data_IF_845330378484
#
_entry.id   IF_845330378484
#
_cell.length_a   1.000
_cell.length_b   1.000
_cell.length_c   1.000
_cell.angle_alpha   90.00
_cell.angle_beta   90.00
_cell.angle_gamma   90.00
#
_symmetry.space_group_name_H-M   'P 1'
#
loop_
_entity.id
_entity.type
_entity.pdbx_description
1 polymer ?
#
# COMPACT_ATOMS: atom_id res chain seq x y z
N UNK A 1 -58.13 -20.80 -13.10
CA UNK A 1 -57.57 -19.94 -13.03
C UNK A 1 -56.49 -19.30 -14.05
N UNK A 2 -56.66 -19.32 -15.28
CA UNK A 2 -55.75 -19.27 -16.84
C UNK A 2 -56.47 -17.35 -17.08
N UNK A 3 -55.61 -16.89 -17.31
CA UNK A 3 -56.06 -15.20 -18.67
C UNK A 3 -55.02 -15.30 -19.03
N UNK A 4 -54.75 -15.49 -20.11
CA UNK A 4 -53.59 -15.00 -20.89
C UNK A 4 -53.40 -13.55 -21.51
N UNK A 5 -52.17 -13.43 -22.12
CA UNK A 5 -51.77 -12.37 -22.55
C UNK A 5 -52.42 -10.77 -23.12
N UNK A 6 -51.47 -9.74 -22.41
CA UNK A 6 -51.89 -8.28 -23.53
C UNK A 6 -51.02 -7.56 -22.90
N UNK A 7 -49.71 -7.40 -23.92
CA UNK A 7 -49.05 -6.44 -24.52
C UNK A 7 -50.01 -5.07 -24.60
N UNK A 8 -48.92 -4.30 -23.86
CA UNK A 8 -48.93 -2.73 -24.10
C UNK A 8 -47.22 -2.59 -24.10
N UNK A 9 -45.96 -2.60 -24.49
CA UNK A 9 -46.29 -1.57 -25.66
C UNK A 9 -46.38 -0.13 -25.46
N UNK A 10 -45.08 0.50 -24.87
CA UNK A 10 -44.49 2.07 -25.08
C UNK A 10 -43.67 1.89 -24.24
N UNK A 11 -42.70 1.37 -24.74
CA UNK A 11 -41.40 1.80 -24.89
C UNK A 11 -41.16 3.10 -25.36
N UNK A 12 -39.99 4.60 -24.97
CA UNK A 12 -39.62 5.16 -25.06
C UNK A 12 -40.53 6.50 -24.73
N UNK A 13 -39.98 6.95 -23.71
CA UNK A 13 -39.55 8.59 -23.60
C UNK A 13 -39.83 9.17 -22.46
N UNK A 14 -37.99 9.12 -22.09
CA UNK A 14 -37.96 10.42 -21.45
C UNK A 14 -36.30 10.40 -21.02
N UNK A 15 -35.22 11.02 -21.75
CA UNK A 15 -34.12 11.89 -21.67
C UNK A 15 -33.46 12.04 -20.55
N UNK A 16 -32.84 11.05 -19.99
CA UNK A 16 -31.82 11.17 -18.88
C UNK A 16 -30.58 11.11 -18.94
N UNK A 17 -29.82 11.12 -20.17
CA UNK A 17 -28.41 10.81 -20.37
C UNK A 17 -27.95 11.85 -19.22
N UNK A 18 -27.60 11.30 -18.13
CA UNK A 18 -26.23 11.43 -17.39
C UNK A 18 -25.32 10.98 -17.99
N UNK A 19 -24.18 11.90 -18.66
CA UNK A 19 -23.17 11.53 -18.88
C UNK A 19 -22.29 11.34 -18.20
N UNK A 20 -22.26 9.91 -17.73
CA UNK A 20 -21.59 9.65 -16.87
C UNK A 20 -19.81 9.80 -17.82
N UNK A 21 -19.48 10.81 -17.31
CA UNK A 21 -17.91 10.95 -17.47
C UNK A 21 -16.88 9.86 -17.22
N UNK A 22 -17.12 8.74 -18.06
CA UNK A 22 -16.00 7.93 -17.98
C UNK A 22 -15.02 8.06 -18.23
N UNK A 23 -13.65 9.02 -17.56
CA UNK A 23 -12.80 9.19 -16.98
C UNK A 23 -11.98 7.95 -17.19
N UNK A 24 -11.79 7.26 -18.80
CA UNK A 24 -10.79 6.52 -18.88
C UNK A 24 -9.30 7.19 -18.13
N UNK A 25 -8.67 6.54 -17.43
CA UNK A 25 -7.76 6.72 -16.76
C UNK A 25 -6.53 5.82 -17.69
N UNK A 26 -6.03 6.29 -18.99
CA UNK A 26 -5.23 5.43 -19.46
C UNK A 26 -3.57 5.95 -18.64
N UNK A 27 -3.37 5.39 -17.63
CA UNK A 27 -2.13 5.32 -17.32
C UNK A 27 -1.91 4.10 -15.95
N UNK A 28 -1.29 2.95 -16.84
CA UNK A 28 -0.52 2.18 -16.11
C UNK A 28 0.50 3.32 -15.55
N UNK A 29 0.29 3.20 -14.08
CA UNK A 29 0.90 3.87 -12.69
C UNK A 29 2.38 2.82 -13.27
N UNK A 30 2.76 3.61 -13.86
CA UNK A 30 4.32 3.76 -13.66
C UNK A 30 4.42 4.03 -12.08
N UNK A 31 5.43 3.14 -11.25
CA UNK A 31 5.78 3.89 -10.06
C UNK A 31 6.56 5.29 -10.21
N UNK A 32 5.39 6.25 -9.87
CA UNK A 32 5.84 7.48 -10.12
C UNK A 32 7.41 7.81 -8.94
N UNK A 33 8.24 7.75 -9.00
CA UNK A 33 9.57 7.98 -8.29
C UNK A 33 8.72 9.14 -7.92
N UNK A 34 8.37 9.12 -6.51
CA UNK A 34 8.19 9.77 -5.36
C UNK A 34 9.37 11.11 -5.15
N UNK A 35 9.20 12.11 -5.75
CA UNK A 35 9.94 13.28 -5.83
C UNK A 35 10.14 13.29 -3.76
N UNK A 36 11.20 12.17 -3.81
CA UNK A 36 12.14 12.40 -2.35
C UNK A 36 12.65 13.59 -2.62
N UNK A 37 11.66 14.86 -2.30
CA UNK A 37 12.24 16.61 -1.99
C UNK A 37 13.66 16.00 -2.57
N UNK A 38 14.33 17.05 -3.28
CA UNK A 38 16.23 16.92 -2.76
C UNK A 38 16.47 17.71 -2.02
N UNK A 39 16.00 16.68 -0.99
CA UNK A 39 16.88 16.80 0.55
C UNK A 39 18.66 16.97 -0.44
N UNK A 40 19.38 18.00 -0.12
CA UNK A 40 20.47 18.36 -0.76
C UNK A 40 21.01 16.53 -0.12
N UNK A 41 21.89 16.11 -0.74
CA UNK A 41 22.50 14.91 -0.75
C UNK A 41 23.29 15.43 0.67
N UNK A 42 23.50 14.67 1.54
CA UNK A 42 24.32 14.99 2.64
C UNK A 42 25.58 15.20 1.99
N UNK A 43 26.41 16.63 2.65
CA UNK A 43 27.71 16.87 1.92
C UNK A 43 28.93 16.10 2.34
N UNK A 44 29.69 15.35 1.29
CA UNK A 44 30.60 14.35 1.81
C UNK A 44 31.37 14.97 3.05
N UNK A 45 30.71 14.69 4.08
CA UNK A 45 31.96 14.88 5.58
C UNK A 45 32.76 14.03 5.45
N UNK A 46 34.01 14.21 5.23
CA UNK A 46 35.23 13.14 5.42
C UNK A 46 35.19 12.60 6.45
N UNK A 47 34.54 11.50 6.99
CA UNK A 47 34.68 11.05 8.36
C UNK A 47 33.29 10.39 8.50
N UNK A 48 32.85 8.93 8.64
CA UNK A 48 31.81 8.52 8.85
C UNK A 48 31.86 8.45 10.42
N UNK A 49 30.24 9.29 10.58
CA UNK A 49 29.72 9.56 11.99
C UNK A 49 29.61 8.36 12.66
N UNK A 50 31.07 8.49 13.46
CA UNK A 50 30.94 7.22 14.96
C UNK A 50 29.21 7.37 15.54
N UNK A 51 28.76 6.21 15.71
CA UNK A 51 26.95 6.23 15.72
C UNK A 51 27.13 5.96 17.29
N UNK A 52 25.96 6.45 17.78
CA UNK A 52 25.90 6.73 19.19
C UNK A 52 25.25 5.15 19.24
N UNK A 53 25.13 4.26 20.87
CA UNK A 53 24.52 3.34 21.08
C UNK A 53 22.84 3.41 20.75
N UNK A 54 22.30 3.91 20.64
CA UNK A 54 20.78 4.37 20.88
C UNK A 54 20.40 4.59 19.64
N UNK A 55 21.41 5.55 18.74
CA UNK A 55 21.34 5.37 17.28
C UNK A 55 21.48 3.64 16.21
N UNK A 56 21.93 3.25 16.79
CA UNK A 56 22.47 1.87 16.60
C UNK A 56 21.12 0.78 16.35
N UNK A 57 20.64 0.64 18.26
CA UNK A 57 19.48 -0.15 18.20
C UNK A 57 18.12 0.14 17.17
N UNK A 58 18.57 1.74 17.03
CA UNK A 58 17.14 1.91 16.47
C UNK A 58 17.20 1.58 15.12
N UNK A 59 18.42 1.83 14.32
CA UNK A 59 19.12 1.22 12.81
C UNK A 59 18.87 -0.28 13.13
N UNK A 60 19.15 -1.15 14.25
CA UNK A 60 18.80 -2.51 13.94
C UNK A 60 17.23 -2.81 14.12
N UNK A 61 16.36 -2.56 14.85
CA UNK A 61 15.49 -1.91 15.11
C UNK A 61 14.14 -1.89 13.08
N UNK A 62 14.71 -0.86 12.72
CA UNK A 62 14.46 -0.45 11.81
C UNK A 62 14.77 -1.07 10.38
N UNK A 63 15.67 -1.70 10.60
CA UNK A 63 15.91 -2.76 9.44
C UNK A 63 14.67 -4.27 9.72
N UNK A 64 14.80 -4.47 10.91
CA UNK A 64 14.20 -5.43 11.48
C UNK A 64 12.84 -5.41 10.76
N UNK A 65 11.99 -4.23 10.81
CA UNK A 65 11.32 -3.94 10.26
C UNK A 65 11.17 -4.35 9.22
N UNK A 66 12.21 -3.48 8.32
CA UNK A 66 11.72 -3.43 6.71
C UNK A 66 12.00 -4.77 6.47
N UNK A 67 13.05 -5.85 6.83
CA UNK A 67 13.03 -7.17 6.47
C UNK A 67 11.59 -7.87 6.52
N UNK A 68 10.59 -7.52 7.73
CA UNK A 68 9.39 -8.09 7.75
C UNK A 68 8.38 -7.57 6.47
N UNK A 69 8.59 -6.36 6.18
CA UNK A 69 7.78 -5.70 5.06
C UNK A 69 8.38 -6.28 3.92
N UNK A 70 9.89 -6.57 3.64
CA UNK A 70 10.39 -7.16 1.90
C UNK A 70 9.88 -8.61 2.12
N UNK A 71 9.38 -9.51 2.90
CA UNK A 71 9.33 -10.86 2.90
C UNK A 71 7.42 -10.56 3.13
N UNK A 72 6.52 -9.58 3.40
CA UNK A 72 5.55 -9.51 3.06
C UNK A 72 4.79 -9.20 1.64
N UNK A 73 5.81 -9.09 0.87
CA UNK A 73 6.27 -8.39 -0.51
C UNK A 73 6.26 -9.71 -1.08
N UNK A 74 7.29 -10.03 -1.02
CA UNK A 74 7.67 -11.54 -1.74
C UNK A 74 6.84 -12.55 -1.86
N UNK A 75 5.68 -12.56 -0.79
CA UNK A 75 4.87 -13.67 -0.68
C UNK A 75 3.93 -12.94 -1.16
N UNK A 76 3.63 -11.60 -1.84
CA UNK A 76 2.58 -10.97 -2.76
C UNK A 76 3.26 -11.80 -4.17
N UNK A 77 4.17 -11.50 -4.30
CA UNK A 77 5.14 -11.48 -5.67
C UNK A 77 4.88 -13.07 -5.79
N UNK A 78 5.35 -13.81 -4.99
CA UNK A 78 5.06 -15.28 -5.09
C UNK A 78 3.54 -15.84 -5.31
N UNK A 79 2.59 -15.09 -5.47
CA UNK A 79 1.01 -15.12 -5.48
C UNK A 79 0.05 -15.51 -5.02
N UNK A 80 0.52 -15.45 -3.70
CA UNK A 80 -0.35 -15.87 -2.18
C UNK A 80 -1.13 -15.25 -2.55
N UNK A 81 -1.99 -15.71 -1.09
CA UNK A 81 -3.15 -14.43 -1.08
C UNK A 81 -3.21 -13.42 -0.05
N UNK A 82 -3.34 -12.22 -0.20
CA UNK A 82 -3.28 -11.11 0.76
C UNK A 82 -3.34 -11.17 2.65
N UNK A 83 -3.70 -11.98 2.85
CA UNK A 83 -4.65 -12.38 3.84
C UNK A 83 -3.69 -13.34 4.77
N UNK A 84 -2.70 -14.32 3.85
CA UNK A 84 -1.83 -15.24 4.22
C UNK A 84 -0.40 -14.80 4.21
N UNK A 85 -0.31 -13.75 3.46
CA UNK A 85 1.14 -12.59 3.30
C UNK A 85 1.33 -11.84 4.81
N UNK A 86 -0.57 -10.89 5.28
CA UNK A 86 -0.56 -10.10 5.96
C UNK A 86 -0.11 -11.10 7.78
N UNK A 87 -1.02 -12.03 7.59
CA UNK A 87 -0.07 -13.12 8.72
C UNK A 87 0.90 -12.85 8.82
N UNK A 88 1.64 -13.41 8.20
CA UNK A 88 2.88 -13.88 7.79
C UNK A 88 3.50 -12.79 8.23
N UNK A 89 3.69 -11.32 8.03
CA UNK A 89 3.89 -10.42 8.37
C UNK A 89 3.73 -9.70 9.89
N UNK A 90 2.16 -9.90 10.57
CA UNK A 90 2.23 -9.92 11.67
C UNK A 90 2.76 -10.81 12.81
N UNK A 91 3.25 -12.11 12.05
CA UNK A 91 4.26 -12.80 12.90
C UNK A 91 5.49 -12.70 12.90
N UNK A 92 6.15 -12.23 12.09
CA UNK A 92 7.57 -11.05 11.71
C UNK A 92 7.42 -9.97 12.51
N UNK A 93 6.66 -9.31 12.72
CA UNK A 93 6.82 -7.85 13.28
C UNK A 93 6.01 -8.28 14.79
N UNK A 94 6.27 -9.19 15.70
CA UNK A 94 5.62 -9.80 16.80
C UNK A 94 6.90 -9.44 17.59
N UNK A 95 6.67 -8.07 18.41
CA UNK A 95 8.05 -7.85 19.44
C UNK A 95 8.72 -6.66 18.76
N UNK A 96 8.47 -6.29 17.41
CA UNK A 96 9.39 -5.38 16.67
C UNK A 96 9.45 -3.70 17.17
N UNK A 97 7.69 -3.93 17.03
CA UNK A 97 6.65 -2.62 16.65
C UNK A 97 5.54 -2.57 17.23
N UNK A 98 4.94 -1.80 17.06
CA UNK A 98 3.50 -1.00 17.83
C UNK A 98 2.36 -1.82 16.88
N UNK A 99 1.56 -2.12 17.38
CA UNK A 99 0.72 -2.70 16.69
C UNK A 99 0.54 -3.72 15.62
N UNK A 100 -0.54 -4.36 14.77
CA UNK A 100 -0.54 -5.03 14.07
C UNK A 100 0.22 -5.42 12.77
N UNK A 101 0.84 -4.19 12.34
CA UNK A 101 1.33 -3.99 10.58
C UNK A 101 2.91 -3.60 10.73
N UNK A 102 3.52 -3.88 12.34
CA UNK A 102 5.16 -3.12 12.57
C UNK A 102 4.92 -1.53 12.03
N UNK A 103 3.80 -0.65 13.33
CA UNK A 103 3.90 0.60 13.28
C UNK A 103 5.19 1.17 13.79
N UNK A 104 6.08 2.17 13.75
CA UNK A 104 6.67 2.43 14.16
C UNK A 104 6.67 3.13 15.97
N UNK A 105 7.63 2.76 17.02
CA UNK A 105 7.43 3.49 17.89
C UNK A 105 8.62 4.64 17.34
N UNK A 106 7.88 5.83 17.53
CA UNK A 106 8.83 7.17 17.64
C UNK A 106 9.14 7.37 19.07
N UNK A 107 10.38 7.07 19.57
CA UNK A 107 10.81 7.49 20.70
C UNK A 107 11.63 8.42 20.82
N UNK A 108 11.35 9.69 20.63
CA UNK A 108 11.75 11.05 21.14
C UNK A 108 12.05 11.82 22.65
#
# INVERSE_FOLDING_TARGET
MQFRLLACAAVFSLIGTVAVGVQAQPTARTPQPVPVTAEAAPKPTTGQPVLDAHTREDIERHQSMARAHAQAAQCLEAGKGEDQCQKQLQLACKGLALGKNCGMRHSH
#
